data_IF_626945581572
#
_entry.id   IF_626945581572
#
_cell.length_a   1.000
_cell.length_b   1.000
_cell.length_c   1.000
_cell.angle_alpha   90.00
_cell.angle_beta   90.00
_cell.angle_gamma   90.00
#
_symmetry.space_group_name_H-M   'P 1'
#
loop_
_entity.id
_entity.type
_entity.pdbx_description
1 polymer ?
#
# COMPACT_ATOMS: atom_id res chain seq x y z
N UNK A 1 -9.96 -7.08 1.45
CA UNK A 1 -9.51 -5.37 1.81
C UNK A 1 -9.31 -5.33 0.14
N UNK A 2 -10.01 -4.62 -0.52
CA UNK A 2 -9.39 -3.95 -2.12
C UNK A 2 -8.42 -3.49 -2.06
N UNK A 3 -8.09 -3.31 -3.22
CA UNK A 3 -6.37 -1.98 -3.40
C UNK A 3 -6.79 -0.80 -2.80
N UNK A 4 -8.27 -0.07 -2.99
CA UNK A 4 -8.89 0.98 -2.79
C UNK A 4 -8.98 1.38 -1.64
N UNK A 5 -9.23 0.34 -0.80
CA UNK A 5 -9.55 0.86 0.92
C UNK A 5 -7.98 0.95 1.54
N UNK A 6 -7.13 -0.29 0.61
CA UNK A 6 -5.60 0.16 1.05
C UNK A 6 -4.88 1.18 0.83
N UNK A 7 -4.96 2.01 -0.76
CA UNK A 7 -4.66 3.11 -1.18
C UNK A 7 -5.46 3.98 0.27
N UNK A 8 -7.04 4.39 0.58
CA UNK A 8 -7.27 5.44 1.25
C UNK A 8 -6.27 5.53 2.83
N UNK A 9 -6.04 4.23 3.38
CA UNK A 9 -5.38 3.71 3.94
C UNK A 9 -3.75 3.99 4.54
N UNK A 10 -3.35 3.82 3.38
CA UNK A 10 -1.83 4.19 3.17
C UNK A 10 -1.68 6.10 3.20
N UNK A 11 -2.90 6.63 2.69
CA UNK A 11 -2.91 8.22 2.18
C UNK A 11 -2.81 8.52 3.59
N UNK A 12 -4.14 8.36 4.24
CA UNK A 12 -3.95 9.03 5.79
C UNK A 12 -3.15 8.25 6.61
N UNK A 13 -2.18 7.80 6.41
CA UNK A 13 -0.95 7.01 7.67
C UNK A 13 0.27 8.06 6.78
N UNK A 14 -0.34 8.98 5.85
CA UNK A 14 1.30 9.20 5.62
C UNK A 14 1.73 8.58 3.89
N UNK A 15 1.50 7.82 3.82
CA UNK A 15 2.03 7.11 2.43
C UNK A 15 2.14 8.04 1.14
N UNK A 16 2.84 8.23 0.37
CA UNK A 16 2.62 8.58 -0.73
C UNK A 16 2.62 7.37 -2.37
N UNK A 17 2.06 7.25 -3.19
CA UNK A 17 1.96 6.64 -4.30
C UNK A 17 2.83 7.50 -5.54
N UNK A 18 4.01 6.72 -6.06
CA UNK A 18 4.81 7.03 -6.92
C UNK A 18 4.06 7.24 -8.46
N UNK A 19 3.64 8.35 -8.89
CA UNK A 19 3.28 8.37 -10.19
C UNK A 19 3.29 7.21 -10.96
N UNK A 20 3.03 6.45 -11.91
CA UNK A 20 3.59 5.44 -13.02
C UNK A 20 3.89 6.03 -14.02
N UNK A 21 4.41 5.94 -15.29
CA UNK A 21 5.21 6.50 -16.45
C UNK A 21 4.55 4.92 -17.58
N UNK A 22 4.33 3.92 -17.00
CA UNK A 22 4.49 2.56 -18.16
C UNK A 22 2.65 1.93 -17.60
N UNK A 23 2.34 1.21 -18.73
CA UNK A 23 0.99 -0.04 -18.40
C UNK A 23 1.54 -1.12 -17.68
N UNK A 24 0.55 -1.35 -16.60
CA UNK A 24 0.54 -2.16 -15.27
C UNK A 24 -0.48 -2.33 -14.69
N UNK A 25 -0.85 -3.44 -13.62
CA UNK A 25 -1.30 -2.91 -11.82
C UNK A 25 -0.94 -2.38 -11.37
N UNK A 26 0.55 -3.16 -11.11
CA UNK A 26 1.18 -2.91 -9.55
C UNK A 26 1.51 -0.80 -9.38
N UNK A 27 1.09 -0.88 -8.33
CA UNK A 27 1.59 0.84 -7.74
C UNK A 27 2.54 0.89 -6.84
N UNK A 28 3.32 1.89 -6.89
CA UNK A 28 4.29 2.05 -6.36
C UNK A 28 4.17 2.74 -5.04
N UNK A 29 4.00 2.29 -4.06
CA UNK A 29 3.80 3.27 -2.39
C UNK A 29 5.29 3.16 -2.13
N UNK A 30 5.49 4.13 -0.90
CA UNK A 30 6.46 4.92 -0.02
C UNK A 30 6.04 5.33 0.83
N UNK A 31 6.88 5.10 2.30
CA UNK A 31 6.91 6.06 3.53
C UNK A 31 7.91 7.08 3.18
N UNK A 32 7.75 8.24 3.37
CA UNK A 32 8.88 9.35 3.62
C UNK A 32 9.48 9.52 4.53
N UNK A 33 9.02 8.36 5.54
CA UNK A 33 9.92 8.20 6.78
C UNK A 33 11.38 7.64 6.40
N UNK A 34 10.77 6.55 5.41
CA UNK A 34 12.10 5.25 4.62
C UNK A 34 12.43 5.68 3.45
N UNK A 35 11.91 6.31 2.82
CA UNK A 35 12.09 6.30 1.25
C UNK A 35 12.23 4.93 0.78
N UNK A 36 11.74 3.86 1.10
CA UNK A 36 11.91 2.85 0.03
C UNK A 36 10.48 2.58 -0.63
N UNK A 37 10.38 2.40 -1.53
CA UNK A 37 9.27 2.01 -3.27
C UNK A 37 8.84 0.23 -2.40
N UNK A 38 7.55 0.27 -2.20
CA UNK A 38 7.16 -0.80 -2.01
C UNK A 38 6.11 -0.89 -3.17
N UNK A 39 6.28 -2.30 -3.59
CA UNK A 39 5.11 -2.98 -5.10
C UNK A 39 3.47 -3.06 -4.20
N UNK A 40 2.84 -2.45 -4.45
CA UNK A 40 1.39 -2.80 -3.81
C UNK A 40 0.45 -3.52 -5.44
N UNK A 41 -0.18 -4.61 -5.24
CA UNK A 41 -0.50 -5.04 -6.16
C UNK A 41 -2.06 -4.21 -6.51
N UNK A 42 -2.44 -4.18 -7.71
CA UNK A 42 -4.08 -3.74 -7.88
C UNK A 42 -4.98 -4.41 -8.59
N UNK A 43 -5.12 -5.94 -7.87
CA UNK A 43 -6.53 -5.99 -8.43
C UNK A 43 -7.43 -5.87 -9.10
N UNK A 44 -7.69 -4.82 -8.93
CA UNK A 44 -9.10 -4.10 -9.03
C UNK A 44 -10.35 -4.38 -8.26
N UNK A 45 -11.21 -5.33 -8.20
CA UNK A 45 -12.41 -5.62 -7.54
C UNK A 45 -11.87 -6.82 -6.90
N UNK A 46 -11.10 -7.44 -7.12
CA UNK A 46 -10.86 -8.73 -5.87
C UNK A 46 -9.72 -8.09 -4.81
N UNK A 47 -10.24 -8.94 -3.76
CA UNK A 47 -9.64 -8.72 -2.56
C UNK A 47 -7.89 -9.26 -2.20
N UNK A 48 -6.93 -8.46 -1.34
CA UNK A 48 -5.69 -8.49 -1.39
C UNK A 48 -5.90 -9.62 -0.34
N UNK A 49 -4.60 -10.88 -0.47
CA UNK A 49 -4.04 -11.60 0.80
C UNK A 49 -4.26 -10.90 1.85
N UNK A 50 -4.33 -11.37 2.88
CA UNK A 50 -3.97 -10.57 3.99
C UNK A 50 -2.61 -11.29 4.56
N UNK A 51 -1.82 -11.92 4.13
CA UNK A 51 -0.09 -11.97 4.16
C UNK A 51 0.35 -11.11 3.24
N UNK A 52 0.05 -10.56 2.05
CA UNK A 52 0.33 -9.81 1.23
C UNK A 52 0.20 -7.94 1.49
N UNK A 53 -1.03 -7.73 2.08
CA UNK A 53 -0.98 -6.76 3.31
C UNK A 53 -0.39 -6.98 4.21
N UNK A 54 0.05 -7.73 5.15
CA UNK A 54 1.05 -7.48 6.16
C UNK A 54 2.21 -7.26 5.69
N UNK A 55 3.21 -8.15 4.52
CA UNK A 55 4.05 -8.07 4.32
C UNK A 55 4.52 -6.30 3.31
N UNK A 56 3.35 -5.75 2.68
CA UNK A 56 3.14 -4.06 2.11
C UNK A 56 3.33 -3.29 3.83
N UNK A 57 2.50 -3.98 5.13
CA UNK A 57 2.24 -2.69 5.81
C UNK A 57 4.38 -2.43 6.40
N UNK A 58 5.06 -4.29 6.64
CA UNK A 58 5.60 -3.97 7.05
C UNK A 58 6.98 -3.59 6.53
N UNK A 59 7.12 -3.41 4.80
CA UNK A 59 8.12 -3.26 3.99
C UNK A 59 7.90 -1.26 4.37
N UNK A 60 6.49 -0.96 4.13
CA UNK A 60 5.97 0.54 4.53
C UNK A 60 6.37 0.97 5.83
N UNK A 61 6.97 0.03 6.96
CA UNK A 61 7.77 0.29 8.21
C UNK A 61 6.47 1.54 9.07
N UNK A 62 4.93 0.23 8.95
CA UNK A 62 3.88 0.93 9.37
C UNK A 62 3.51 0.01 10.45
N UNK A 63 2.43 0.24 12.06
CA UNK A 63 2.15 -0.21 12.67
C UNK A 63 0.73 -0.88 11.94
N UNK A 64 1.05 -2.20 11.95
CA UNK A 64 -0.56 -3.02 11.89
C UNK A 64 -1.73 -2.27 12.46
N UNK A 65 -1.40 -2.28 13.68
CA UNK A 65 -2.79 -1.68 14.08
C UNK A 65 -3.79 -0.80 13.71
N UNK A 66 -2.29 0.36 13.64
CA UNK A 66 -2.71 1.52 13.25
C UNK A 66 -3.34 1.42 11.46
N UNK A 67 -2.75 0.58 11.01
CA UNK A 67 -3.21 0.44 9.92
C UNK A 67 -4.64 0.17 9.77
N UNK A 68 -5.18 -0.88 10.56
CA UNK A 68 -6.49 -1.86 10.58
C UNK A 68 -7.14 -0.55 11.16
N UNK A 69 -7.27 0.32 11.43
CA UNK A 69 -7.99 1.37 12.63
C UNK A 69 -7.97 2.57 11.52
N UNK A 70 -6.95 2.40 10.51
CA UNK A 70 -7.34 4.03 9.43
C UNK A 70 -8.27 4.10 8.31
#
# INVERSE_FOLDING_TARGET
MKYNEIKRKLKKLGCKEIPRKGKGSHRKWYNPKQNLPVPVPDWGSKDLKIGTIRNIVKLLDLNWIKFNQA
#
